data_IF_675228414602
#
_entry.id   IF_675228414602
#
_cell.length_a   1.000
_cell.length_b   1.000
_cell.length_c   1.000
_cell.angle_alpha   90.00
_cell.angle_beta   90.00
_cell.angle_gamma   90.00
#
_symmetry.space_group_name_H-M   'P 1'
#
loop_
_entity.id
_entity.type
_entity.pdbx_description
1 polymer ?
#
# COMPACT_ATOMS: atom_id res chain seq x y z
N UNK A 1 -45.78 23.16 20.90
CA UNK A 1 -44.86 24.20 21.26
C UNK A 1 -43.62 25.04 20.14
N UNK A 2 -43.29 26.29 19.74
CA UNK A 2 -42.20 26.95 19.55
C UNK A 2 -41.18 25.70 20.28
N UNK A 3 -40.85 25.49 21.17
CA UNK A 3 -39.90 24.52 21.87
C UNK A 3 -39.41 23.17 21.24
N UNK A 4 -40.53 22.67 20.80
CA UNK A 4 -40.14 21.47 20.22
C UNK A 4 -39.67 21.86 18.89
N UNK A 5 -39.97 22.87 18.29
CA UNK A 5 -39.43 22.81 17.09
C UNK A 5 -38.35 23.18 16.71
N UNK A 6 -37.62 23.68 18.02
CA UNK A 6 -36.30 24.77 18.13
C UNK A 6 -35.34 23.61 18.38
N UNK A 7 -36.01 22.63 19.46
CA UNK A 7 -35.37 21.39 19.84
C UNK A 7 -35.15 19.66 18.91
N UNK A 8 -35.92 20.15 17.68
CA UNK A 8 -36.18 19.38 16.39
C UNK A 8 -34.74 19.43 15.36
N UNK A 9 -35.09 21.01 15.95
CA UNK A 9 -33.78 21.84 14.57
C UNK A 9 -32.04 21.38 15.34
N UNK A 10 -32.42 21.96 16.38
CA UNK A 10 -31.38 21.73 17.38
C UNK A 10 -30.52 19.68 16.66
N UNK A 11 -31.28 19.24 17.48
CA UNK A 11 -31.35 17.82 16.66
C UNK A 11 -30.60 17.46 15.71
N UNK A 12 -31.28 17.83 14.72
CA UNK A 12 -30.73 17.61 13.10
C UNK A 12 -29.33 18.23 12.89
N UNK A 13 -29.11 19.51 13.25
CA UNK A 13 -27.79 20.41 13.42
C UNK A 13 -26.52 19.60 13.96
N UNK A 14 -27.30 18.82 15.26
CA UNK A 14 -25.93 17.93 16.56
C UNK A 14 -25.72 16.32 15.43
N UNK A 15 -26.33 15.82 14.61
CA UNK A 15 -26.39 14.85 13.96
C UNK A 15 -26.04 14.76 12.85
N UNK A 16 -26.50 15.91 12.18
CA UNK A 16 -25.39 16.64 10.65
C UNK A 16 -23.71 16.70 11.19
N UNK A 17 -23.61 17.73 12.34
CA UNK A 17 -22.44 17.70 12.69
C UNK A 17 -21.15 16.37 13.48
N UNK A 18 -22.36 15.32 13.97
CA UNK A 18 -21.47 14.45 13.98
C UNK A 18 -21.28 13.27 13.01
N UNK A 19 -22.20 13.13 11.83
CA UNK A 19 -21.70 12.59 10.39
C UNK A 19 -20.40 13.60 9.81
N UNK A 20 -20.70 14.69 9.66
CA UNK A 20 -19.02 15.36 9.24
C UNK A 20 -18.02 15.22 9.84
N UNK A 21 -18.37 15.09 11.08
CA UNK A 21 -17.16 14.84 12.18
C UNK A 21 -16.52 13.49 11.83
N UNK A 22 -17.10 12.31 12.10
CA UNK A 22 -17.08 11.01 11.54
C UNK A 22 -16.32 11.03 10.13
N UNK A 23 -16.83 11.68 9.03
CA UNK A 23 -16.20 11.91 7.86
C UNK A 23 -14.84 12.34 7.58
N UNK A 24 -14.67 13.73 8.77
CA UNK A 24 -13.19 14.32 8.49
C UNK A 24 -12.13 13.25 8.91
N UNK A 25 -12.94 12.65 10.28
CA UNK A 25 -11.73 11.51 11.12
C UNK A 25 -10.94 10.37 10.51
N UNK A 26 -12.46 9.73 9.70
CA UNK A 26 -12.05 8.90 8.74
C UNK A 26 -10.93 9.07 7.57
N UNK A 27 -11.36 10.20 6.93
CA UNK A 27 -10.44 10.81 5.58
C UNK A 27 -8.92 11.00 6.59
N UNK A 28 -9.02 11.62 7.77
CA UNK A 28 -7.86 12.09 7.89
C UNK A 28 -6.75 10.82 8.69
N UNK A 29 -7.60 9.55 8.53
CA UNK A 29 -6.76 8.33 9.79
C UNK A 29 -6.86 7.40 8.50
N UNK A 30 -7.06 7.82 7.24
CA UNK A 30 -6.57 7.36 5.97
C UNK A 30 -5.64 7.58 5.57
N UNK A 31 -5.15 9.36 5.73
CA UNK A 31 -3.74 9.88 5.38
C UNK A 31 -2.76 9.34 6.11
N UNK A 32 -3.21 9.86 7.12
CA UNK A 32 -1.92 8.60 8.48
C UNK A 32 -1.84 7.74 8.12
N UNK A 33 -2.29 6.70 7.95
CA UNK A 33 -1.87 5.28 7.46
C UNK A 33 -0.97 5.34 6.46
N UNK A 34 -1.81 6.09 5.35
CA UNK A 34 -1.25 6.14 4.03
C UNK A 34 0.32 6.57 4.14
N UNK A 35 1.15 7.98 5.19
CA UNK A 35 2.12 8.07 6.14
C UNK A 35 2.83 7.39 6.64
N UNK A 36 2.37 6.19 7.53
CA UNK A 36 2.91 4.85 7.94
C UNK A 36 3.67 4.00 6.45
N UNK A 37 2.98 3.86 5.81
CA UNK A 37 3.68 3.05 4.11
C UNK A 37 4.71 3.70 3.59
N UNK A 38 4.82 4.79 4.03
CA UNK A 38 5.71 5.41 2.95
C UNK A 38 7.44 5.01 3.63
N UNK A 39 8.75 5.03 2.46
CA UNK A 39 9.76 4.68 3.33
C UNK A 39 10.53 5.88 4.03
N UNK A 40 10.50 6.88 3.59
CA UNK A 40 10.70 8.52 4.49
C UNK A 40 10.32 8.34 5.59
N UNK A 41 8.89 7.71 6.08
CA UNK A 41 8.64 7.94 7.63
C UNK A 41 9.34 7.24 8.76
N UNK A 42 10.39 6.88 8.03
CA UNK A 42 11.27 5.75 9.44
C UNK A 42 12.10 6.94 10.32
N UNK A 43 12.47 8.43 9.00
CA UNK A 43 13.64 9.05 9.44
C UNK A 43 13.07 10.22 9.97
N UNK A 44 12.14 10.78 9.59
CA UNK A 44 11.41 12.35 10.13
C UNK A 44 10.32 12.20 11.02
N UNK A 45 9.52 10.59 11.48
CA UNK A 45 8.64 10.38 11.79
C UNK A 45 7.00 10.68 11.47
N UNK A 46 6.15 9.87 10.70
CA UNK A 46 4.59 10.35 10.08
C UNK A 46 4.01 11.83 10.49
N UNK A 47 4.21 12.10 11.90
CA UNK A 47 3.07 12.91 12.88
C UNK A 47 3.73 13.61 12.08
N UNK A 48 5.51 14.26 11.99
CA UNK A 48 5.90 15.15 11.55
C UNK A 48 5.40 15.97 9.86
N UNK A 49 4.84 14.76 9.16
CA UNK A 49 4.54 14.97 7.51
C UNK A 49 3.30 15.85 7.71
N UNK A 50 2.89 17.08 6.71
CA UNK A 50 2.01 17.43 6.08
C UNK A 50 1.30 16.66 5.27
N UNK A 51 -0.29 16.88 5.56
CA UNK A 51 -0.92 15.96 4.83
C UNK A 51 -0.88 15.98 3.15
N UNK A 52 -0.19 16.99 2.89
CA UNK A 52 -0.42 17.29 1.43
C UNK A 52 0.85 16.34 0.61
N UNK A 53 2.27 16.44 1.39
CA UNK A 53 3.41 15.88 1.31
C UNK A 53 3.25 14.10 1.57
N UNK A 54 2.26 13.44 2.49
CA UNK A 54 2.20 12.23 2.70
C UNK A 54 1.48 11.78 1.44
N UNK A 55 0.11 12.49 1.02
CA UNK A 55 -0.27 12.33 -0.34
C UNK A 55 -0.03 12.08 -1.63
N UNK A 56 1.14 13.46 -1.85
CA UNK A 56 2.10 13.49 -2.85
C UNK A 56 2.96 12.64 -3.25
N UNK A 57 3.80 11.84 -1.73
CA UNK A 57 4.19 11.00 -1.73
C UNK A 57 3.91 9.54 -2.15
N UNK A 58 2.73 9.45 -1.10
CA UNK A 58 1.82 8.59 -1.67
C UNK A 58 1.87 7.93 -3.34
N UNK A 59 1.12 9.23 -3.73
CA UNK A 59 1.21 9.04 -5.63
C UNK A 59 2.53 8.51 -6.00
N UNK A 60 3.26 9.01 -5.61
CA UNK A 60 4.96 8.79 -5.96
C UNK A 60 5.51 7.79 -6.08
N UNK A 61 4.97 6.89 -4.56
CA UNK A 61 5.39 5.68 -4.14
C UNK A 61 4.60 4.59 -5.32
N UNK A 62 3.51 4.90 -5.41
CA UNK A 62 2.58 4.24 -5.77
C UNK A 62 3.10 3.86 -7.15
N UNK A 63 3.51 4.96 -7.96
CA UNK A 63 4.27 5.02 -9.50
C UNK A 63 5.55 3.73 -9.52
N UNK A 64 6.26 4.59 -8.56
CA UNK A 64 7.52 3.34 -8.20
C UNK A 64 7.31 2.11 -8.18
N UNK A 65 6.38 1.65 -7.20
CA UNK A 65 5.82 0.47 -7.19
C UNK A 65 5.24 -0.74 -8.25
N UNK A 66 4.62 0.43 -9.35
CA UNK A 66 4.14 0.33 -10.10
C UNK A 66 5.42 -0.43 -11.44
N UNK A 67 6.16 0.77 -12.06
CA UNK A 67 7.87 0.38 -12.42
C UNK A 67 8.25 -0.38 -12.00
N UNK A 68 8.81 -0.80 -10.60
CA UNK A 68 9.25 -2.04 -10.31
C UNK A 68 8.95 -3.33 -10.37
N UNK A 69 7.67 -3.57 -10.32
CA UNK A 69 6.64 -4.69 -10.59
C UNK A 69 7.24 -5.01 -12.02
N UNK A 70 6.87 -4.31 -13.02
CA UNK A 70 7.09 -4.38 -14.34
C UNK A 70 8.52 -4.48 -14.76
N UNK A 71 9.93 -4.02 -14.22
CA UNK A 71 11.30 -4.20 -14.27
C UNK A 71 11.51 -5.73 -13.92
N UNK A 72 10.80 -6.13 -12.52
CA UNK A 72 11.41 -7.40 -11.76
C UNK A 72 10.71 -8.63 -12.71
N UNK A 73 9.24 -8.11 -13.09
CA UNK A 73 8.99 -9.64 -14.35
C UNK A 73 9.89 -9.52 -14.88
N UNK A 74 10.07 -8.56 -15.93
CA UNK A 74 11.36 -8.29 -17.31
C UNK A 74 11.98 -9.11 -16.55
N UNK A 75 12.88 -9.14 -15.75
CA UNK A 75 14.29 -9.39 -15.22
C UNK A 75 14.09 -10.66 -14.48
N UNK A 76 12.96 -11.62 -14.14
CA UNK A 76 12.62 -12.73 -14.06
C UNK A 76 12.69 -13.44 -15.27
N UNK A 77 11.79 -12.91 -16.60
CA UNK A 77 11.89 -13.78 -17.94
C UNK A 77 13.16 -14.00 -18.29
N UNK A 78 14.10 -12.86 -18.05
CA UNK A 78 15.48 -12.86 -18.88
C UNK A 78 15.79 -13.68 -17.67
N UNK A 79 16.43 -13.76 -16.64
CA UNK A 79 16.86 -15.33 -15.68
C UNK A 79 16.33 -16.15 -16.25
N UNK A 80 14.83 -16.79 -16.41
CA UNK A 80 14.60 -17.52 -16.59
C UNK A 80 14.93 -18.43 -17.95
N UNK A 81 15.06 -17.10 -18.67
CA UNK A 81 15.61 -17.65 -20.42
C UNK A 81 17.42 -18.60 -20.38
N UNK A 82 17.83 -17.48 -19.45
CA UNK A 82 19.43 -17.65 -19.48
C UNK A 82 19.69 -19.15 -18.58
N UNK A 83 18.81 -19.18 -17.92
CA UNK A 83 18.87 -20.67 -16.94
C UNK A 83 18.53 -21.69 -17.79
N UNK A 84 17.60 -21.51 -19.05
CA UNK A 84 17.03 -22.75 -19.77
C UNK A 84 18.44 -23.18 -20.76
N UNK A 85 19.22 -21.60 -21.58
CA UNK A 85 19.80 -21.75 -22.30
C UNK A 85 21.13 -22.58 -21.73
N UNK A 86 21.45 -22.42 -20.16
CA UNK A 86 22.46 -23.32 -19.59
C UNK A 86 22.15 -24.92 -19.35
N UNK A 87 20.92 -24.74 -19.26
CA UNK A 87 20.53 -26.42 -19.00
C UNK A 87 21.19 -27.49 -20.39
N UNK A 88 20.38 -26.47 -21.56
CA UNK A 88 20.66 -26.83 -22.80
C UNK A 88 22.33 -26.86 -23.23
N UNK A 89 23.02 -25.83 -22.76
CA UNK A 89 24.36 -26.06 -22.92
C UNK A 89 24.71 -27.30 -22.09
N UNK A 90 24.39 -27.43 -21.13
CA UNK A 90 25.06 -28.45 -20.31
C UNK A 90 24.50 -29.89 -20.22
N UNK A 91 23.93 -30.20 -22.32
CA UNK A 91 23.75 -31.73 -22.06
C UNK A 91 24.47 -32.46 -22.17
N UNK A 92 24.98 -32.79 -20.82
CA UNK A 92 26.29 -34.04 -20.27
C UNK A 92 26.45 -34.17 -19.37
N UNK A 93 25.40 -33.37 -18.11
CA UNK A 93 25.98 -34.03 -16.11
C UNK A 93 24.42 -33.55 -15.99
N UNK A 94 24.42 -34.81 -15.52
CA UNK A 94 23.16 -35.03 -14.76
C UNK A 94 23.56 -34.21 -13.10
N UNK A 95 22.67 -32.90 -12.89
CA UNK A 95 22.86 -32.66 -11.46
C UNK A 95 21.06 -33.10 -10.77
N UNK A 96 20.92 -33.91 -10.56
CA UNK A 96 19.74 -34.13 -9.61
C UNK A 96 19.99 -33.08 -9.07
N UNK A 97 19.32 -32.09 -8.65
CA UNK A 97 18.93 -31.66 -7.66
C UNK A 97 17.84 -32.75 -6.63
N UNK A 98 18.21 -32.99 -5.28
CA UNK A 98 17.73 -33.64 -4.53
C UNK A 98 16.65 -32.81 -4.19
N UNK A 99 15.44 -32.97 -5.11
CA UNK A 99 14.31 -32.72 -4.09
C UNK A 99 14.40 -33.25 -2.85
N UNK A 100 14.25 -32.57 -1.75
CA UNK A 100 14.25 -33.18 -0.38
C UNK A 100 13.15 -33.48 0.12
N UNK A 101 12.23 -34.62 -0.73
CA UNK A 101 11.04 -35.41 -0.71
C UNK A 101 11.24 -35.71 0.72
N UNK A 102 11.24 -34.86 2.19
CA UNK A 102 11.02 -36.13 3.32
C UNK A 102 9.54 -35.70 4.05
N UNK A 103 8.41 -36.66 3.40
CA UNK A 103 7.16 -36.72 4.18
C UNK A 103 7.49 -36.71 6.00
N UNK A 104 6.50 -35.58 6.57
CA UNK A 104 6.13 -36.03 7.97
C UNK A 104 5.18 -34.64 8.41
#
# INVERSE_FOLDING_TARGET
SMQAIMEKRRRRRESHNAVERRRRDNINDRIQELGTLLPDAVDDGVNRMNKGTILRKSVEQIRKLQNDVVQYQQRIRDLEMILQQVRHSHGGGSLMINGNTHMS
#
